data_IF_317626007834
#
_entry.id   IF_317626007834
#
_cell.length_a   1.000
_cell.length_b   1.000
_cell.length_c   1.000
_cell.angle_alpha   90.00
_cell.angle_beta   90.00
_cell.angle_gamma   90.00
#
_symmetry.space_group_name_H-M   'P 1'
#
loop_
_entity.id
_entity.type
_entity.pdbx_description
1 polymer ?
#
# COMPACT_ATOMS: atom_id res chain seq x y z
N UNK A 1 8.72 -4.59 -27.20
CA UNK A 1 7.44 -5.00 -25.95
C UNK A 1 6.66 -3.88 -26.51
N UNK A 2 5.46 -4.92 -26.22
CA UNK A 2 3.83 -3.46 -26.98
C UNK A 2 4.10 -2.29 -25.96
N UNK A 3 3.93 -1.23 -26.10
CA UNK A 3 3.81 -0.36 -25.20
C UNK A 3 3.16 -0.25 -24.11
N UNK A 4 1.71 -0.91 -24.67
CA UNK A 4 0.47 -1.00 -23.91
C UNK A 4 0.56 -2.01 -22.50
N UNK A 5 1.73 -2.85 -22.83
CA UNK A 5 2.22 -3.91 -21.44
C UNK A 5 3.31 -2.72 -20.73
N UNK A 6 4.05 -1.92 -21.06
CA UNK A 6 4.82 -1.27 -20.15
C UNK A 6 3.71 -0.13 -19.95
N UNK A 7 2.95 0.28 -19.88
CA UNK A 7 1.99 1.47 -19.57
C UNK A 7 1.26 0.45 -18.07
N UNK A 8 0.78 -1.08 -18.26
CA UNK A 8 0.22 -1.46 -17.55
C UNK A 8 1.14 -2.32 -16.16
N UNK A 9 2.18 -2.67 -16.94
CA UNK A 9 3.20 -2.43 -15.38
C UNK A 9 3.39 -0.89 -14.62
N UNK A 10 3.27 -0.18 -15.55
CA UNK A 10 3.99 0.94 -14.58
C UNK A 10 2.40 1.46 -13.66
N UNK A 11 1.40 1.26 -14.48
CA UNK A 11 0.22 1.46 -13.46
C UNK A 11 -0.20 0.46 -12.38
N UNK A 12 0.53 -0.77 -12.51
CA UNK A 12 0.44 -1.92 -11.35
C UNK A 12 1.42 -1.55 -10.32
N UNK A 13 2.43 -0.77 -10.60
CA UNK A 13 2.97 -0.25 -9.40
C UNK A 13 2.64 0.74 -8.77
N UNK A 14 1.60 1.41 -9.16
CA UNK A 14 1.24 2.50 -8.20
C UNK A 14 0.76 1.93 -6.74
N UNK A 15 -0.65 1.29 -7.20
CA UNK A 15 -1.26 0.58 -6.12
C UNK A 15 -0.14 0.49 -4.92
N UNK A 16 1.20 -0.68 -5.12
CA UNK A 16 2.07 -0.90 -4.28
C UNK A 16 2.79 0.03 -3.51
N UNK A 17 2.95 1.03 -4.80
CA UNK A 17 3.70 2.22 -3.93
C UNK A 17 3.09 2.79 -2.76
N UNK A 18 1.41 2.72 -2.77
CA UNK A 18 0.49 3.22 -1.75
C UNK A 18 0.53 2.41 -0.68
N UNK A 19 0.73 1.19 -0.90
CA UNK A 19 0.52 0.07 -0.02
C UNK A 19 2.14 0.34 0.97
N UNK A 20 3.07 0.47 0.23
CA UNK A 20 4.63 1.00 0.81
C UNK A 20 4.13 2.21 1.82
N UNK A 21 3.84 3.34 1.43
CA UNK A 21 3.15 4.46 1.74
C UNK A 21 2.72 4.51 3.20
N UNK A 22 1.44 3.20 2.86
CA UNK A 22 0.90 3.11 4.45
C UNK A 22 1.63 2.47 5.06
N UNK A 23 2.16 1.71 5.57
CA UNK A 23 2.63 0.98 6.11
C UNK A 23 4.04 1.84 7.00
N UNK A 24 4.64 2.95 6.19
CA UNK A 24 5.44 3.36 6.82
C UNK A 24 4.45 4.44 7.74
N UNK A 25 3.56 4.79 6.95
CA UNK A 25 2.18 5.58 8.09
C UNK A 25 2.07 4.96 9.28
N UNK A 26 1.74 3.62 9.32
CA UNK A 26 0.94 3.34 10.13
C UNK A 26 2.22 2.53 11.31
N UNK A 27 3.42 3.16 10.72
CA UNK A 27 4.78 2.02 11.78
C UNK A 27 4.64 2.85 13.06
N UNK A 28 3.84 4.18 13.30
CA UNK A 28 4.00 4.86 15.11
C UNK A 28 2.91 3.97 15.68
N UNK A 29 1.58 3.87 15.03
CA UNK A 29 0.92 3.39 15.96
C UNK A 29 0.62 1.18 16.02
N UNK A 30 1.88 0.95 14.96
CA UNK A 30 2.23 -0.44 15.39
C UNK A 30 3.50 -0.40 16.43
N UNK A 31 4.04 0.61 16.55
CA UNK A 31 5.00 0.59 17.38
C UNK A 31 4.71 0.85 18.89
N UNK A 32 3.50 1.86 19.01
CA UNK A 32 3.02 2.04 20.20
C UNK A 32 2.51 0.58 20.37
N UNK A 33 1.27 0.00 19.57
CA UNK A 33 0.74 -1.85 19.69
C UNK A 33 1.28 -2.23 20.53
N UNK A 34 2.84 -2.34 19.92
CA UNK A 34 3.99 -3.57 19.84
C UNK A 34 4.66 -3.25 21.34
N UNK A 35 5.41 -1.93 22.13
CA UNK A 35 5.62 -1.66 22.77
C UNK A 35 5.33 -1.47 24.19
N UNK A 36 4.58 -0.58 23.74
CA UNK A 36 3.51 -0.30 25.00
C UNK A 36 3.67 0.79 25.78
N UNK A 37 5.12 1.28 25.28
CA UNK A 37 5.29 2.72 26.04
C UNK A 37 4.65 3.58 26.20
N UNK A 38 5.12 5.03 27.40
CA UNK A 38 4.77 5.78 27.53
C UNK A 38 5.09 7.08 26.41
N UNK A 39 6.19 6.35 25.87
CA UNK A 39 7.35 7.77 24.71
C UNK A 39 6.50 7.43 23.43
N UNK A 40 5.83 5.95 23.18
CA UNK A 40 4.80 6.04 21.97
C UNK A 40 3.95 6.48 21.96
N UNK A 41 3.24 6.83 23.58
CA UNK A 41 1.46 7.06 23.43
C UNK A 41 2.15 8.52 23.13
N UNK A 42 3.40 9.02 24.01
CA UNK A 42 3.52 10.66 23.82
C UNK A 42 3.51 11.21 22.48
N UNK A 43 4.34 10.00 21.52
CA UNK A 43 4.69 10.07 20.43
C UNK A 43 3.34 10.08 19.19
N UNK A 44 2.18 9.19 19.60
CA UNK A 44 1.39 9.01 19.24
C UNK A 44 0.46 10.26 19.07
N UNK A 45 0.15 11.37 20.38
CA UNK A 45 -0.64 12.05 20.92
C UNK A 45 -0.04 13.76 20.07
N UNK A 46 1.43 13.79 20.05
CA UNK A 46 1.94 14.42 19.20
C UNK A 46 1.76 14.61 17.46
N UNK A 47 1.82 13.38 17.38
CA UNK A 47 1.32 12.81 15.71
C UNK A 47 -0.14 13.60 15.60
N UNK A 48 -1.19 13.41 16.60
CA UNK A 48 -2.32 13.27 16.32
C UNK A 48 -2.84 14.61 16.48
N UNK A 49 -2.26 15.61 17.11
CA UNK A 49 -1.99 17.32 16.84
C UNK A 49 -1.62 17.58 15.62
N UNK A 50 -0.88 16.60 14.64
CA UNK A 50 -0.85 17.65 13.81
C UNK A 50 -1.38 16.76 12.48
N UNK A 51 -2.66 16.04 13.01
CA UNK A 51 -3.17 15.30 12.10
C UNK A 51 -3.17 14.04 11.25
N UNK A 52 -2.36 13.54 12.36
CA UNK A 52 -2.14 11.55 12.11
C UNK A 52 -3.60 10.74 12.21
N UNK A 53 -4.07 10.60 10.98
CA UNK A 53 -5.20 9.33 11.05
C UNK A 53 -4.72 7.93 10.69
N UNK A 54 -4.14 7.22 11.88
CA UNK A 54 -3.54 5.63 10.98
C UNK A 54 -4.92 4.76 10.20
N UNK A 55 -6.01 4.94 11.20
CA UNK A 55 -7.28 4.32 10.14
C UNK A 55 -7.38 4.73 8.93
N UNK A 56 -7.12 5.81 8.46
CA UNK A 56 -7.16 6.41 6.76
C UNK A 56 -5.84 5.14 6.47
N UNK A 57 -4.99 5.25 6.66
CA UNK A 57 -3.70 4.65 6.56
C UNK A 57 -4.33 2.95 6.14
N UNK A 58 -4.66 2.54 6.97
CA UNK A 58 -4.86 0.89 6.95
C UNK A 58 -6.09 1.06 5.76
N UNK A 59 -7.51 1.60 5.76
CA UNK A 59 -8.38 1.51 4.89
C UNK A 59 -8.14 2.12 3.48
N UNK A 60 -7.05 3.29 3.05
CA UNK A 60 -6.44 3.15 1.94
C UNK A 60 -5.42 2.25 1.66
N UNK A 61 -4.13 1.87 2.48
CA UNK A 61 -3.59 0.57 2.53
C UNK A 61 -4.11 -0.51 1.96
N UNK A 62 -5.51 -1.25 2.61
CA UNK A 62 -6.01 -2.60 2.25
C UNK A 62 -7.01 -2.35 1.32
N UNK A 63 -7.41 -1.14 0.30
CA UNK A 63 -8.02 -0.86 -0.93
C UNK A 63 -7.34 -1.01 -2.35
N UNK A 64 -5.55 -0.33 -1.98
CA UNK A 64 -4.50 -0.56 -2.80
C UNK A 64 -4.00 -1.80 -2.69
N UNK A 65 -4.05 -2.60 -1.83
CA UNK A 65 -3.57 -3.79 -1.46
C UNK A 65 -4.48 -4.60 -2.50
N UNK A 66 -6.04 -4.39 -2.41
CA UNK A 66 -6.99 -5.05 -2.80
C UNK A 66 -6.87 -4.99 -4.81
N UNK A 67 -6.36 -3.51 -5.16
CA UNK A 67 -6.45 -2.94 -6.31
C UNK A 67 -5.70 -4.07 -7.12
N UNK A 68 -3.91 -3.67 -6.38
CA UNK A 68 -3.19 -4.29 -6.92
C UNK A 68 -3.09 -5.80 -6.86
N UNK A 69 -3.68 -5.99 -5.69
CA UNK A 69 -3.60 -7.61 -6.12
C UNK A 69 -4.99 -8.33 -7.54
N UNK A 70 -5.82 -7.21 -7.76
CA UNK A 70 -6.89 -7.48 -8.93
C UNK A 70 -5.83 -7.33 -10.36
N UNK A 71 -4.68 -6.13 -10.27
CA UNK A 71 -4.14 -5.78 -11.06
C UNK A 71 -3.36 -7.31 -11.43
N UNK A 72 -2.48 -7.31 -10.62
CA UNK A 72 -1.86 -8.74 -11.13
C UNK A 72 -2.70 -9.87 -11.27
N UNK A 73 -3.53 -10.12 -10.85
CA UNK A 73 -4.36 -11.42 -11.61
C UNK A 73 -4.99 -10.74 -12.89
N UNK A 74 -5.40 -9.86 -13.42
CA UNK A 74 -5.74 -9.42 -14.97
C UNK A 74 -4.40 -9.19 -15.87
N UNK A 75 -3.29 -8.78 -14.88
CA UNK A 75 -2.04 -8.85 -15.80
C UNK A 75 -1.48 -10.77 -16.03
N UNK A 76 -1.91 -11.48 -15.33
CA UNK A 76 -1.15 -12.92 -15.42
C UNK A 76 -2.22 -13.22 -17.00
N UNK A 77 -3.41 -13.02 -16.88
CA UNK A 77 -3.96 -13.10 -18.05
C UNK A 77 -3.77 -12.81 -19.36
N UNK A 78 -3.93 -10.88 -18.83
CA UNK A 78 -3.31 -10.29 -20.05
C UNK A 78 -1.54 -10.71 -20.73
N UNK A 79 -0.82 -10.70 -20.30
CA UNK A 79 0.06 -11.29 -20.63
C UNK A 79 0.54 -12.57 -21.35
N UNK A 80 -0.64 -13.37 -20.90
CA UNK A 80 -0.76 -15.08 -21.18
C UNK A 80 -1.18 -15.07 -22.43
N UNK A 81 -2.20 -14.54 -23.18
CA UNK A 81 -2.55 -14.65 -24.25
C UNK A 81 -1.81 -14.34 -25.32
N UNK A 82 -0.48 -13.46 -25.17
CA UNK A 82 -0.14 -13.39 -26.21
C UNK A 82 1.55 -14.09 -26.51
N UNK A 83 1.44 -15.35 -25.59
CA UNK A 83 2.49 -16.07 -25.68
C UNK A 83 1.90 -17.41 -26.97
N UNK A 84 2.90 -17.56 -28.03
CA UNK A 84 2.62 -18.45 -29.10
C UNK A 84 2.68 -19.97 -28.15
N UNK A 85 1.76 -21.07 -28.12
CA UNK A 85 1.83 -22.27 -27.99
C UNK A 85 2.80 -22.97 -28.77
#
# INVERSE_FOLDING_TARGET
MKTSKSIFLVSAMIPWALVGGALIYLSPKMADNLLHSPTTATWLVTLGRSGYNPTLATQVGAAMAIFGTLMAAIGKRYFSDDRPI
#
